data_IF_994963744022
#
_entry.id   IF_994963744022
#
_cell.length_a   1.000
_cell.length_b   1.000
_cell.length_c   1.000
_cell.angle_alpha   90.00
_cell.angle_beta   90.00
_cell.angle_gamma   90.00
#
_symmetry.space_group_name_H-M   'P 1'
#
loop_
_entity.id
_entity.type
_entity.pdbx_description
1 polymer ?
#
# COMPACT_ATOMS: atom_id res chain seq x y z
N UNK A 1 -69.55 -22.46 -0.98
CA UNK A 1 -68.83 -21.02 -1.75
C UNK A 1 -67.63 -21.42 -1.57
N UNK A 2 -67.23 -22.01 -2.51
CA UNK A 2 -65.35 -22.39 -3.01
C UNK A 2 -64.74 -20.56 -3.24
N UNK A 3 -63.70 -20.17 -2.77
CA UNK A 3 -62.96 -19.20 -3.22
C UNK A 3 -62.02 -19.62 -4.54
N UNK A 4 -62.07 -19.36 -5.30
CA UNK A 4 -61.48 -19.32 -6.01
C UNK A 4 -60.38 -18.08 -6.07
N UNK A 5 -59.21 -18.28 -5.96
CA UNK A 5 -57.83 -17.30 -5.71
C UNK A 5 -56.98 -17.89 -6.90
N UNK A 6 -56.62 -17.00 -7.59
CA UNK A 6 -55.49 -17.05 -8.97
C UNK A 6 -53.85 -17.06 -7.85
N UNK A 7 -53.38 -17.88 -9.03
CA UNK A 7 -52.54 -17.89 -8.50
C UNK A 7 -51.24 -16.96 -8.44
N UNK A 8 -51.00 -15.92 -7.50
CA UNK A 8 -49.92 -14.89 -7.51
C UNK A 8 -48.41 -15.53 -8.21
N UNK A 9 -48.54 -15.79 -9.17
CA UNK A 9 -46.92 -15.57 -9.72
C UNK A 9 -46.35 -15.12 -9.32
N UNK A 10 -45.78 -14.44 -8.44
CA UNK A 10 -44.70 -13.19 -8.00
C UNK A 10 -43.28 -13.66 -8.68
N UNK A 11 -43.46 -13.25 -10.20
CA UNK A 11 -42.21 -13.16 -10.94
C UNK A 11 -41.07 -12.23 -9.83
N UNK A 12 -40.53 -13.01 -8.36
CA UNK A 12 -38.93 -12.02 -8.19
C UNK A 12 -37.90 -11.83 -8.61
N UNK A 13 -38.59 -11.03 -9.62
CA UNK A 13 -36.84 -10.68 -10.58
C UNK A 13 -35.87 -10.33 -9.70
N UNK A 14 -35.06 -11.83 -8.89
CA UNK A 14 -34.11 -11.55 -8.45
C UNK A 14 -32.64 -10.53 -8.87
N UNK A 15 -33.22 -8.90 -8.80
CA UNK A 15 -32.05 -8.28 -9.43
C UNK A 15 -30.63 -8.47 -8.86
N UNK A 16 -30.13 -9.33 -9.91
CA UNK A 16 -28.63 -9.65 -9.48
C UNK A 16 -28.24 -8.40 -9.29
N UNK A 17 -27.26 -8.80 -7.66
CA UNK A 17 -26.73 -7.77 -6.63
C UNK A 17 -25.18 -7.84 -7.19
N UNK A 18 -24.89 -6.54 -7.95
CA UNK A 18 -23.42 -6.48 -8.59
C UNK A 18 -22.33 -6.80 -7.44
N UNK A 19 -21.80 -8.01 -7.45
CA UNK A 19 -20.81 -8.40 -6.32
C UNK A 19 -19.86 -7.04 -5.75
N UNK A 20 -20.02 -6.51 -4.90
CA UNK A 20 -19.23 -5.49 -4.37
C UNK A 20 -17.84 -5.35 -4.88
N UNK A 21 -17.14 -4.23 -5.21
CA UNK A 21 -16.04 -4.14 -5.65
C UNK A 21 -14.75 -4.62 -4.97
N UNK A 22 -13.63 -5.51 -5.21
CA UNK A 22 -12.92 -6.22 -4.96
C UNK A 22 -11.70 -5.54 -4.85
N UNK A 23 -11.30 -4.80 -3.76
CA UNK A 23 -10.51 -4.27 -3.09
C UNK A 23 -9.09 -4.99 -4.07
N UNK A 24 -7.92 -4.67 -4.88
CA UNK A 24 -6.98 -5.57 -4.96
C UNK A 24 -6.17 -5.39 -3.96
N UNK A 25 -5.96 -7.02 -3.58
CA UNK A 25 -5.22 -7.21 -2.32
C UNK A 25 -3.69 -7.98 -2.98
N UNK A 26 -2.75 -7.75 -2.51
CA UNK A 26 -1.38 -8.62 -2.97
C UNK A 26 -1.32 -10.39 -2.62
N UNK A 27 -1.15 -10.86 -3.92
CA UNK A 27 -1.22 -12.41 -3.64
C UNK A 27 -0.27 -12.95 -2.55
N UNK A 28 -0.97 -13.74 -1.47
CA UNK A 28 0.29 -14.22 -0.65
C UNK A 28 1.38 -15.32 -1.00
N UNK A 29 1.51 -15.60 -2.40
CA UNK A 29 2.73 -16.53 -2.30
C UNK A 29 3.68 -15.55 -3.38
N UNK A 30 4.44 -16.06 -3.09
CA UNK A 30 6.01 -15.03 -3.42
C UNK A 30 6.25 -16.02 -4.79
N UNK A 31 6.03 -15.39 -5.95
CA UNK A 31 6.43 -15.87 -7.18
C UNK A 31 7.74 -15.15 -7.43
N UNK A 32 8.38 -15.81 -8.99
CA UNK A 32 9.88 -15.08 -9.43
C UNK A 32 8.98 -13.78 -10.12
N UNK A 33 8.14 -14.07 -10.85
CA UNK A 33 7.63 -12.71 -11.48
C UNK A 33 7.51 -11.62 -10.44
N UNK A 34 6.91 -11.59 -9.33
CA UNK A 34 6.74 -10.61 -8.20
C UNK A 34 7.93 -9.99 -7.91
N UNK A 35 8.94 -10.76 -7.96
CA UNK A 35 10.69 -10.53 -7.28
C UNK A 35 10.85 -10.07 -8.38
N UNK A 36 11.28 -10.30 -9.76
CA UNK A 36 11.39 -9.08 -10.76
C UNK A 36 10.84 -8.24 -10.80
N UNK A 37 9.85 -7.83 -11.27
CA UNK A 37 8.71 -6.72 -10.73
C UNK A 37 9.33 -5.33 -9.95
N UNK A 38 9.18 -6.30 -8.67
CA UNK A 38 9.63 -4.99 -7.70
C UNK A 38 11.00 -4.95 -7.70
N UNK A 39 12.19 -5.63 -8.57
CA UNK A 39 13.63 -5.26 -8.55
C UNK A 39 13.56 -4.22 -9.52
N UNK A 40 12.49 -4.60 -10.63
CA UNK A 40 12.67 -3.14 -11.83
C UNK A 40 12.15 -2.11 -10.88
N UNK A 41 10.86 -2.57 -10.50
CA UNK A 41 10.64 -1.02 -9.50
C UNK A 41 11.34 -0.12 -8.72
N UNK A 42 12.45 -1.03 -7.66
CA UNK A 42 13.73 -0.52 -6.92
C UNK A 42 14.77 0.19 -7.74
N UNK A 43 15.31 -0.52 -8.98
CA UNK A 43 16.01 -0.09 -10.18
C UNK A 43 15.80 1.12 -10.46
N UNK A 44 14.27 1.23 -10.79
CA UNK A 44 14.03 3.10 -11.34
C UNK A 44 13.57 3.76 -10.19
N UNK A 45 13.56 3.51 -8.71
CA UNK A 45 13.51 4.47 -7.56
C UNK A 45 14.32 4.75 -7.32
N UNK A 46 15.86 4.16 -7.49
CA UNK A 46 17.53 4.21 -7.39
C UNK A 46 17.81 5.35 -8.28
N UNK A 47 17.50 4.84 -9.47
CA UNK A 47 17.56 5.74 -10.84
C UNK A 47 17.47 7.11 -10.43
N UNK A 48 15.93 7.38 -10.97
CA UNK A 48 14.95 8.50 -10.83
C UNK A 48 15.83 9.33 -9.48
N UNK A 49 16.16 8.58 -8.03
CA UNK A 49 16.97 9.77 -7.15
C UNK A 49 18.69 10.00 -7.52
N UNK A 50 19.05 8.96 -8.08
CA UNK A 50 20.25 9.51 -8.57
C UNK A 50 20.57 10.63 -9.63
N UNK A 51 19.64 10.96 -10.44
CA UNK A 51 18.94 11.67 -11.52
C UNK A 51 19.17 12.94 -11.01
N UNK A 52 18.52 12.79 -9.63
CA UNK A 52 18.58 14.23 -8.73
C UNK A 52 19.68 14.65 -8.11
N UNK A 53 20.54 13.72 -8.35
CA UNK A 53 21.73 13.72 -7.04
C UNK A 53 21.28 13.91 -5.59
N UNK A 54 20.45 12.59 -5.74
CA UNK A 54 20.56 12.64 -3.74
C UNK A 54 21.48 11.96 -3.18
N UNK A 55 21.50 12.45 -2.37
CA UNK A 55 22.68 12.04 -1.02
C UNK A 55 22.49 10.98 -0.79
N UNK A 56 23.63 10.16 -0.23
CA UNK A 56 23.39 8.52 -0.15
C UNK A 56 22.30 8.33 1.25
N UNK A 57 22.20 9.42 2.50
CA UNK A 57 21.08 8.87 2.96
C UNK A 57 20.25 8.67 2.90
N UNK A 58 19.42 9.44 1.92
CA UNK A 58 17.88 10.37 1.04
C UNK A 58 17.79 8.93 0.83
N UNK A 59 18.88 8.25 -0.44
CA UNK A 59 18.20 7.08 -1.19
C UNK A 59 18.26 6.13 0.04
N UNK A 60 19.14 5.69 1.21
CA UNK A 60 18.99 4.56 2.01
C UNK A 60 17.10 4.94 2.51
N UNK A 61 16.94 6.65 3.53
CA UNK A 61 15.43 6.74 3.63
C UNK A 61 14.68 6.30 2.88
N UNK A 62 15.14 6.79 1.48
CA UNK A 62 13.62 6.47 1.01
C UNK A 62 13.40 4.82 0.72
N UNK A 63 14.41 4.20 0.27
CA UNK A 63 14.08 2.24 0.15
C UNK A 63 13.71 2.25 1.69
N UNK A 64 14.04 2.64 2.56
CA UNK A 64 13.52 2.01 4.26
C UNK A 64 11.91 2.04 4.25
N UNK A 65 11.46 3.65 4.12
CA UNK A 65 10.50 3.99 3.60
C UNK A 65 9.40 3.35 2.70
N UNK A 66 9.87 3.17 1.56
CA UNK A 66 9.01 2.34 0.47
C UNK A 66 8.80 0.84 1.25
N UNK A 67 10.12 0.16 1.80
CA UNK A 67 9.88 -1.10 1.71
C UNK A 67 9.14 -1.10 3.04
N UNK A 68 9.44 -0.54 4.09
CA UNK A 68 8.00 -0.36 5.73
C UNK A 68 6.82 -0.94 4.53
N UNK A 69 6.49 0.39 3.62
CA UNK A 69 5.13 0.43 3.65
C UNK A 69 4.75 -0.58 2.84
N UNK A 70 5.43 -1.21 1.51
CA UNK A 70 4.86 -2.65 1.06
C UNK A 70 4.82 -4.15 2.14
N UNK A 71 6.19 -3.78 2.87
CA UNK A 71 5.82 -5.10 4.10
C UNK A 71 4.24 -4.93 5.05
N UNK A 72 4.19 -3.57 5.30
CA UNK A 72 3.20 -3.49 5.76
C UNK A 72 2.11 -2.94 5.33
N UNK A 73 1.80 -3.29 3.91
CA UNK A 73 0.32 -3.29 2.99
C UNK A 73 0.16 -5.01 3.07
N UNK A 74 1.37 -5.82 2.77
CA UNK A 74 1.31 -7.11 2.68
C UNK A 74 1.28 -7.93 3.99
N UNK A 75 1.44 -7.16 5.26
CA UNK A 75 1.20 -8.28 6.68
C UNK A 75 0.23 -7.58 7.23
N UNK A 76 0.35 -6.20 7.18
CA UNK A 76 -1.53 -5.66 8.28
C UNK A 76 -2.30 -6.50 7.66
N UNK A 77 -3.25 -6.05 8.66
CA UNK A 77 -4.57 -6.31 8.35
C UNK A 77 -4.71 -7.73 7.16
N UNK A 78 -4.06 -8.37 7.10
CA UNK A 78 -3.93 -9.95 6.42
C UNK A 78 -4.07 -9.55 5.02
N UNK A 79 -3.49 -8.34 4.76
CA UNK A 79 -3.54 -7.59 3.40
C UNK A 79 -5.18 -6.75 2.86
N UNK A 80 -6.33 -6.87 3.99
CA UNK A 80 -7.62 -6.32 3.32
C UNK A 80 -7.58 -5.19 3.38
N UNK A 81 -7.08 -3.95 4.29
CA UNK A 81 -6.83 -2.58 4.18
C UNK A 81 -5.75 -2.06 3.60
N UNK A 82 -5.08 -2.04 2.68
CA UNK A 82 -3.68 -1.97 1.85
C UNK A 82 -3.48 -0.37 2.63
N UNK A 83 -4.59 0.89 1.85
CA UNK A 83 -4.89 1.90 1.78
C UNK A 83 -4.22 2.38 3.58
N UNK A 84 -4.76 1.57 4.52
CA UNK A 84 -4.88 1.87 6.41
C UNK A 84 -3.53 1.36 6.31
N UNK A 85 -2.63 0.46 6.11
CA UNK A 85 -1.72 0.05 6.59
C UNK A 85 -0.48 0.79 6.06
N UNK A 86 -0.59 1.39 5.08
CA UNK A 86 -0.07 2.48 4.15
C UNK A 86 0.14 3.76 4.69
N UNK A 87 -0.77 4.21 5.28
CA UNK A 87 -0.87 5.66 6.13
C UNK A 87 -0.07 5.06 7.41
N UNK A 88 -0.70 4.60 8.07
CA UNK A 88 0.26 3.72 9.67
C UNK A 88 1.72 3.67 9.23
N UNK A 89 1.94 2.50 8.64
CA UNK A 89 3.46 2.66 8.23
C UNK A 89 4.55 3.94 7.63
N UNK A 90 3.80 4.65 7.49
CA UNK A 90 4.56 6.58 6.95
C UNK A 90 4.40 6.69 7.89
N UNK A 91 3.56 7.23 8.74
CA UNK A 91 3.41 7.62 10.26
C UNK A 91 4.59 7.13 11.08
N UNK A 92 4.45 5.64 10.94
CA UNK A 92 5.25 4.97 12.11
C UNK A 92 6.70 5.02 11.66
N UNK A 93 7.47 4.94 10.37
CA UNK A 93 8.53 5.33 9.71
C UNK A 93 9.21 6.78 9.80
N UNK A 94 8.16 7.59 9.83
CA UNK A 94 8.80 9.12 9.76
C UNK A 94 8.74 8.99 11.32
N UNK A 95 8.13 9.07 12.22
CA UNK A 95 8.43 8.90 13.67
C UNK A 95 9.69 8.63 14.09
N UNK A 96 9.95 6.81 13.53
CA UNK A 96 11.50 6.53 13.85
C UNK A 96 12.46 7.54 13.51
N UNK A 97 12.38 7.91 12.30
CA UNK A 97 13.36 8.47 11.33
C UNK A 97 13.38 9.81 12.41
N UNK A 98 12.32 10.44 12.62
CA UNK A 98 12.47 11.74 13.38
C UNK A 98 12.88 11.44 15.15
N UNK A 99 13.08 10.21 15.47
CA UNK A 99 13.09 9.80 16.76
C UNK A 99 14.76 9.38 16.34
N UNK A 100 15.06 9.14 15.99
CA UNK A 100 16.28 8.56 14.98
C UNK A 100 17.31 10.20 15.24
N UNK A 101 17.17 10.91 14.62
CA UNK A 101 17.77 12.44 14.37
C UNK A 101 17.09 13.11 15.82
N UNK A 102 16.46 13.23 16.62
CA UNK A 102 16.48 13.46 17.72
C UNK A 102 17.48 12.86 18.65
N UNK A 103 17.59 11.91 18.96
CA UNK A 103 18.62 10.96 19.71
C UNK A 103 19.82 11.50 19.54
N UNK A 104 19.77 11.64 18.08
CA UNK A 104 21.69 11.57 17.56
C UNK A 104 21.44 13.76 18.00
N UNK A 105 21.19 13.93 18.00
CA UNK A 105 21.68 15.67 18.11
C UNK A 105 21.01 16.35 19.23
N UNK A 106 20.66 15.39 20.27
CA UNK A 106 20.38 15.61 21.97
C UNK A 106 18.94 16.73 21.76
N UNK A 107 18.23 16.77 21.22
CA UNK A 107 17.26 18.02 21.05
C UNK A 107 16.10 17.46 22.31
N UNK A 108 15.69 18.77 22.50
CA UNK A 108 14.92 19.00 23.67
C UNK A 108 13.07 18.02 23.45
N UNK A 109 12.87 17.16 24.29
CA UNK A 109 11.88 16.27 23.89
C UNK A 109 10.34 17.11 23.32
N UNK A 110 10.45 18.58 24.23
CA UNK A 110 9.05 19.33 23.26
C UNK A 110 9.52 19.58 21.60
N UNK A 111 10.82 19.90 21.21
CA UNK A 111 10.54 19.88 20.24
C UNK A 111 10.19 18.61 19.24
N UNK A 112 10.72 17.45 19.70
CA UNK A 112 10.17 16.26 18.95
C UNK A 112 8.51 15.97 19.01
N UNK A 113 7.87 16.39 19.86
CA UNK A 113 6.46 16.32 20.13
C UNK A 113 5.66 16.87 19.24
N UNK A 114 5.98 18.93 19.25
CA UNK A 114 5.70 19.84 18.32
C UNK A 114 6.27 18.94 16.70
N UNK A 115 7.22 18.49 16.44
CA UNK A 115 7.33 18.05 15.35
C UNK A 115 7.09 17.07 14.50
N UNK A 116 6.42 16.40 15.36
CA UNK A 116 5.88 14.73 15.38
C UNK A 116 4.19 15.10 15.49
N UNK A 117 3.85 16.21 16.12
CA UNK A 117 2.78 16.33 15.98
C UNK A 117 2.26 17.04 14.67
N UNK A 118 2.59 18.25 14.14
CA UNK A 118 2.67 19.27 13.27
C UNK A 118 2.71 18.51 11.73
N UNK A 119 3.90 17.92 11.85
CA UNK A 119 4.57 18.12 10.48
C UNK A 119 4.75 15.96 10.24
N UNK A 120 5.17 15.25 10.90
CA UNK A 120 6.00 14.18 10.94
C UNK A 120 4.68 13.13 11.01
N UNK A 121 3.38 13.59 11.62
CA UNK A 121 1.82 12.39 11.59
C UNK A 121 1.55 13.10 10.49
N UNK A 122 1.02 14.32 10.00
CA UNK A 122 0.52 14.49 8.32
C UNK A 122 1.07 14.20 7.39
N UNK A 123 2.37 14.67 7.36
CA UNK A 123 3.36 14.43 6.42
C UNK A 123 3.82 12.91 6.19
N UNK A 124 3.86 11.88 7.13
CA UNK A 124 4.40 10.85 7.13
C UNK A 124 2.94 9.83 6.44
N UNK A 125 1.42 10.45 6.75
CA UNK A 125 0.14 9.67 6.46
C UNK A 125 0.41 9.98 4.50
N UNK A 126 0.73 11.53 4.63
CA UNK A 126 0.38 11.48 3.12
C UNK A 126 1.67 11.27 1.83
N UNK A 127 2.72 10.78 2.92
CA UNK A 127 3.88 10.26 1.86
C UNK A 127 3.59 8.98 2.19
N UNK A 128 3.02 7.95 3.32
CA UNK A 128 2.79 6.90 3.51
C UNK A 128 1.71 6.35 2.26
N UNK A 129 0.96 7.20 2.10
CA UNK A 129 -0.27 6.64 1.65
C UNK A 129 -0.14 7.33 -0.54
N UNK A 130 0.84 8.16 -0.49
CA UNK A 130 1.39 8.08 -2.08
C UNK A 130 1.96 6.97 -2.34
N UNK A 131 3.36 6.51 -1.40
CA UNK A 131 4.06 5.71 -1.02
C UNK A 131 3.31 3.92 -1.70
N UNK A 132 2.30 3.62 -0.82
CA UNK A 132 1.25 2.88 -0.67
C UNK A 132 0.51 2.57 -2.52
N UNK A 133 0.10 3.62 -3.33
CA UNK A 133 -0.67 3.81 -4.42
C UNK A 133 0.33 3.19 -5.18
N UNK A 134 1.70 3.69 -5.17
CA UNK A 134 3.09 3.21 -6.07
C UNK A 134 3.08 1.97 -5.72
N UNK A 135 3.22 1.49 -4.64
CA UNK A 135 3.57 0.12 -3.97
C UNK A 135 2.35 -0.83 -4.70
N UNK A 136 0.96 -0.91 -4.61
CA UNK A 136 -0.08 -1.78 -4.96
C UNK A 136 0.16 -1.30 -6.54
N UNK A 137 0.63 0.21 -7.22
CA UNK A 137 0.74 -0.16 -8.78
C UNK A 137 1.64 -1.41 -9.07
N UNK A 138 2.57 -1.61 -8.38
CA UNK A 138 3.49 -2.90 -8.85
C UNK A 138 3.45 -3.92 -8.73
N UNK A 139 2.17 -4.22 -7.79
CA UNK A 139 1.84 -5.27 -7.49
C UNK A 139 0.31 -6.17 -8.35
N UNK A 140 0.12 -4.58 -9.13
CA UNK A 140 -0.77 -5.50 -10.22
C UNK A 140 -0.18 -5.21 -11.19
N UNK A 141 0.95 -4.98 -11.63
CA UNK A 141 1.94 -5.27 -12.89
C UNK A 141 2.47 -6.13 -12.79
N UNK A 142 2.66 -6.93 -11.56
CA UNK A 142 3.08 -7.96 -11.10
C UNK A 142 2.28 -9.25 -11.49
N UNK A 143 1.11 -9.29 -11.60
CA UNK A 143 0.17 -9.89 -11.58
C UNK A 143 -0.40 -10.01 -12.83
N UNK A 144 -0.20 -8.74 -13.57
CA UNK A 144 -0.76 -8.68 -14.96
C UNK A 144 0.20 -9.57 -15.93
N UNK A 145 1.85 -9.38 -15.54
CA UNK A 145 2.69 -9.74 -15.79
C UNK A 145 2.23 -11.72 -15.64
N UNK A 146 2.03 -11.84 -14.77
CA UNK A 146 1.99 -13.32 -14.16
C UNK A 146 0.79 -14.38 -15.22
N UNK A 147 -0.44 -13.49 -15.32
CA UNK A 147 -1.66 -13.93 -15.97
C UNK A 147 -1.43 -14.27 -17.46
N UNK A 148 -0.41 -12.73 -18.10
CA UNK A 148 0.22 -12.87 -19.39
C UNK A 148 0.79 -14.35 -19.33
N UNK A 149 1.97 -14.27 -18.71
CA UNK A 149 2.67 -15.72 -18.85
C UNK A 149 1.99 -17.12 -18.84
N UNK A 150 0.85 -17.22 -17.86
CA UNK A 150 0.04 -18.66 -17.81
C UNK A 150 -0.47 -18.33 -18.80
N UNK A 151 -1.12 -17.36 -19.66
CA UNK A 151 -2.25 -17.72 -20.76
C UNK A 151 -1.55 -18.26 -22.18
N UNK A 152 0.12 -18.35 -22.09
CA UNK A 152 0.78 -18.43 -23.16
C UNK A 152 1.68 -20.06 -23.15
N UNK A 153 1.47 -20.67 -21.71
CA UNK A 153 1.61 -21.91 -21.64
C UNK A 153 0.48 -22.86 -21.67
#
# INVERSE_FOLDING_TARGET
MERDEPPVDVVIEVVAEKPPPTIYSAPRRFDIATIMVVTIAYAVLFSGLRLLNAAPHILAAATFFVSVVGLAQSLLYGGKHPRVASIHAGIASMLVLLAFFFFTLDAPVVCFLVSGFLFVIPGGAAFGYIAGVLVGSVFMIADWVRRWSSSKA
#
